data_IF_470729106281
#
_entry.id   IF_470729106281
#
_cell.length_a   1.000
_cell.length_b   1.000
_cell.length_c   1.000
_cell.angle_alpha   90.00
_cell.angle_beta   90.00
_cell.angle_gamma   90.00
#
_symmetry.space_group_name_H-M   'P 1'
#
loop_
_entity.id
_entity.type
_entity.pdbx_description
1 polymer ?
#
# COMPACT_ATOMS: atom_id res chain seq x y z
N UNK A 1 17.34 -13.33 -8.25
CA UNK A 1 16.01 -13.32 -7.68
C UNK A 1 15.48 -11.93 -7.08
N UNK A 2 15.25 -11.42 -8.04
CA UNK A 2 14.69 -10.18 -7.20
C UNK A 2 13.48 -9.90 -6.40
N UNK A 3 13.71 -9.18 -5.42
CA UNK A 3 12.50 -8.81 -4.29
C UNK A 3 11.29 -8.37 -5.21
N UNK A 4 9.96 -8.97 -4.64
CA UNK A 4 8.94 -8.72 -5.67
C UNK A 4 8.49 -7.53 -4.54
N UNK A 5 8.15 -6.46 -5.66
CA UNK A 5 7.69 -4.88 -5.50
C UNK A 5 6.60 -4.82 -4.04
N UNK A 6 7.18 -3.71 -3.35
CA UNK A 6 6.59 -3.88 -2.27
C UNK A 6 5.26 -2.67 -2.03
N UNK A 7 3.80 -2.99 -1.66
CA UNK A 7 2.73 -2.03 -1.58
C UNK A 7 2.77 -2.04 0.24
N UNK A 8 3.27 -1.07 0.64
CA UNK A 8 3.24 -0.53 1.94
C UNK A 8 1.48 0.31 1.92
N UNK A 9 1.35 -0.08 3.31
CA UNK A 9 -0.30 0.67 3.95
C UNK A 9 -0.02 0.86 5.06
N UNK A 10 0.07 2.29 5.77
CA UNK A 10 0.19 3.17 6.53
C UNK A 10 -1.25 3.51 6.82
N UNK A 11 -1.78 3.07 8.41
CA UNK A 11 -3.07 3.25 9.17
C UNK A 11 -3.45 4.15 10.31
N UNK A 12 -1.90 5.13 10.63
CA UNK A 12 -2.14 5.12 11.91
C UNK A 12 -1.93 4.45 13.50
N UNK A 13 -0.97 3.48 12.80
CA UNK A 13 -1.05 2.45 13.79
C UNK A 13 -2.77 1.04 14.29
N UNK A 14 -3.31 1.96 13.67
CA UNK A 14 -4.94 0.75 13.48
C UNK A 14 -4.92 0.21 12.69
N UNK A 15 -4.60 -1.65 13.25
CA UNK A 15 -4.87 -2.82 13.20
C UNK A 15 -5.17 -3.70 12.34
N UNK A 16 -6.79 -3.18 12.84
CA UNK A 16 -8.31 -3.78 12.35
C UNK A 16 -8.08 -3.10 11.38
N UNK A 17 -7.75 -1.61 10.91
CA UNK A 17 -8.17 -1.14 9.53
C UNK A 17 -6.80 -1.87 8.43
N UNK A 18 -5.70 -1.59 9.00
CA UNK A 18 -4.70 -2.45 8.29
C UNK A 18 -5.49 -3.96 8.11
N UNK A 19 -5.49 -4.67 8.37
CA UNK A 19 -6.16 -6.33 8.20
C UNK A 19 -7.58 -6.09 7.04
N UNK A 20 -8.47 -4.95 7.21
CA UNK A 20 -9.39 -4.80 6.26
C UNK A 20 -8.67 -4.56 5.17
N UNK A 21 -8.29 -3.32 4.79
CA UNK A 21 -7.24 -3.10 3.70
C UNK A 21 -6.34 -4.45 2.84
N UNK A 22 -5.64 -5.02 4.06
CA UNK A 22 -5.27 -6.22 3.60
C UNK A 22 -5.58 -7.49 3.04
N UNK A 23 -6.61 -7.40 3.31
CA UNK A 23 -7.66 -8.66 2.84
C UNK A 23 -8.72 -7.96 1.52
N UNK A 24 -8.55 -6.58 1.46
CA UNK A 24 -8.96 -5.94 0.37
C UNK A 24 -7.45 -6.01 -1.08
N UNK A 25 -6.90 -5.93 -0.52
CA UNK A 25 -5.56 -6.33 -1.73
C UNK A 25 -5.37 -7.95 -2.11
N UNK A 26 -5.48 -8.42 -0.70
CA UNK A 26 -4.83 -9.82 -1.18
C UNK A 26 -5.93 -10.52 -2.54
N UNK A 27 -7.15 -9.53 -2.81
CA UNK A 27 -8.15 -10.05 -3.59
C UNK A 27 -8.03 -8.95 -5.38
N UNK A 28 -7.35 -8.04 -5.08
CA UNK A 28 -7.10 -6.77 -5.86
C UNK A 28 -5.74 -7.12 -6.72
N UNK A 29 -4.53 -7.70 -5.76
CA UNK A 29 -3.27 -7.47 -6.22
C UNK A 29 -2.65 -9.29 -6.47
N UNK A 30 -2.23 -9.45 -7.39
CA UNK A 30 -1.35 -11.00 -7.30
C UNK A 30 -0.06 -10.83 -6.41
N UNK A 31 -0.25 -11.94 -5.27
CA UNK A 31 0.55 -12.24 -4.40
C UNK A 31 2.00 -12.78 -5.00
N UNK A 32 2.18 -13.21 -6.18
CA UNK A 32 3.23 -13.55 -6.87
C UNK A 32 3.68 -12.43 -7.65
N UNK A 33 3.25 -11.57 -7.48
CA UNK A 33 3.41 -10.09 -7.75
C UNK A 33 4.04 -9.01 -7.38
N UNK A 34 3.37 -8.79 -6.03
CA UNK A 34 3.51 -7.70 -5.20
C UNK A 34 3.56 -8.56 -3.83
N UNK A 35 4.15 -7.69 -2.38
CA UNK A 35 3.81 -7.90 -1.51
C UNK A 35 2.88 -6.52 -0.36
N UNK A 36 2.40 -6.89 0.09
CA UNK A 36 1.84 -5.73 1.11
C UNK A 36 2.66 -6.29 2.67
N UNK A 37 2.54 -4.99 3.07
CA UNK A 37 3.52 -4.58 4.28
C UNK A 37 2.42 -3.59 5.20
N UNK A 38 2.24 -3.66 6.28
CA UNK A 38 1.93 -2.35 7.24
C UNK A 38 3.22 -1.78 7.35
N UNK A 39 2.85 -0.35 7.14
CA UNK A 39 3.88 0.76 7.37
C UNK A 39 3.44 1.43 9.00
N UNK A 40 4.54 0.86 9.77
CA UNK A 40 4.40 1.56 11.23
C UNK A 40 4.31 2.62 11.47
N UNK A 41 4.03 3.86 12.30
CA UNK A 41 4.30 5.25 12.90
C UNK A 41 6.02 5.57 12.85
N UNK A 42 6.64 4.69 13.20
CA UNK A 42 8.04 4.05 13.46
C UNK A 42 9.03 4.54 12.30
N UNK A 43 8.08 3.58 11.78
CA UNK A 43 8.82 3.24 10.19
C UNK A 43 8.65 4.49 9.13
N UNK A 44 7.57 4.93 9.39
CA UNK A 44 6.95 6.19 8.63
C UNK A 44 8.00 7.14 8.80
N UNK A 45 7.74 7.38 9.72
CA UNK A 45 9.34 8.22 9.85
C UNK A 45 10.60 8.27 10.21
N UNK A 46 11.09 6.99 9.78
CA UNK A 46 12.72 6.83 9.99
C UNK A 46 12.74 6.31 8.56
N UNK A 47 13.96 6.53 7.63
CA UNK A 47 14.05 6.12 5.94
C UNK A 47 14.59 4.56 6.76
N UNK A 48 13.99 3.46 6.19
CA UNK A 48 14.53 2.50 5.37
C UNK A 48 12.72 2.21 4.25
N UNK A 49 12.05 2.62 4.75
CA UNK A 49 11.13 1.85 3.52
C UNK A 49 10.94 2.73 2.14
N UNK A 50 11.76 4.22 1.93
CA UNK A 50 11.57 4.49 0.94
C UNK A 50 12.82 3.65 -0.25
N UNK A 51 12.37 2.74 -0.75
CA UNK A 51 13.25 1.80 -1.72
C UNK A 51 12.67 1.64 -3.14
N UNK A 52 13.63 1.63 -4.02
CA UNK A 52 12.98 1.05 -5.59
C UNK A 52 12.39 0.25 -5.90
N UNK A 53 12.20 -0.67 -5.01
CA UNK A 53 11.31 -1.69 -4.93
C UNK A 53 9.91 -1.36 -4.22
N UNK A 54 9.60 -0.53 -3.79
CA UNK A 54 8.25 0.31 -3.54
C UNK A 54 7.31 0.68 -4.56
N UNK A 55 6.40 -0.10 -5.15
CA UNK A 55 5.34 0.21 -5.78
C UNK A 55 4.45 1.15 -5.77
N UNK A 56 3.82 0.94 -4.31
CA UNK A 56 3.02 1.92 -4.04
C UNK A 56 2.80 2.48 -2.52
N UNK A 57 2.68 3.64 -2.14
CA UNK A 57 2.22 3.87 -0.29
C UNK A 57 0.46 4.17 -0.20
N UNK A 58 0.08 3.43 0.16
CA UNK A 58 -1.04 3.82 0.95
C UNK A 58 -1.77 4.14 2.03
N UNK A 59 -1.83 5.49 2.63
CA UNK A 59 -2.02 6.18 3.33
C UNK A 59 -3.85 6.02 4.03
N UNK A 60 -4.02 5.43 4.68
CA UNK A 60 -5.19 5.22 5.49
C UNK A 60 -5.67 6.33 6.49
N UNK A 61 -4.81 7.16 6.57
CA UNK A 61 -5.49 7.51 8.44
C UNK A 61 -3.61 8.87 8.10
N UNK A 62 -4.71 9.85 8.35
CA UNK A 62 -3.43 11.13 8.21
C UNK A 62 -3.31 12.19 9.46
N UNK A 63 -3.78 11.43 10.36
CA UNK A 63 -3.56 11.92 12.04
C UNK A 63 -2.99 12.30 12.83
N UNK A 64 -2.16 11.18 12.63
CA UNK A 64 -0.69 11.56 13.31
C UNK A 64 1.37 11.76 12.14
N UNK A 65 0.16 12.01 11.44
CA UNK A 65 1.63 12.17 10.49
C UNK A 65 2.08 13.79 10.55
N UNK A 66 3.53 13.52 11.72
CA UNK A 66 4.05 14.81 11.97
C UNK A 66 5.23 15.70 10.46
N UNK A 67 5.47 16.68 10.32
CA UNK A 67 6.88 17.19 9.69
C UNK A 67 7.48 16.17 8.76
N UNK A 68 7.99 15.21 9.71
CA UNK A 68 9.39 14.24 9.42
C UNK A 68 8.35 13.13 8.15
N UNK A 69 7.01 12.71 8.78
CA UNK A 69 6.90 12.12 8.02
C UNK A 69 6.47 12.38 6.67
N UNK A 70 5.96 13.94 6.54
CA UNK A 70 5.61 14.26 5.24
C UNK A 70 6.70 14.90 4.52
N UNK A 71 7.72 15.14 5.02
CA UNK A 71 8.74 15.09 3.88
C UNK A 71 9.06 13.76 3.73
N UNK A 72 9.21 12.55 3.95
CA UNK A 72 9.77 11.52 3.76
C UNK A 72 8.70 11.72 2.41
N UNK A 73 7.19 11.34 2.68
CA UNK A 73 6.32 11.35 1.50
C UNK A 73 6.75 12.30 -0.04
N UNK A 74 7.36 13.54 0.35
CA UNK A 74 7.16 14.11 -0.45
C UNK A 74 8.77 13.57 -1.13
N UNK A 75 9.86 13.08 -0.58
CA UNK A 75 10.86 12.76 -0.69
C UNK A 75 10.81 11.63 -2.25
N UNK A 76 10.09 10.83 -1.15
CA UNK A 76 9.46 9.14 -1.97
C UNK A 76 8.37 9.57 -3.70
N UNK A 77 7.65 10.99 -3.47
CA UNK A 77 7.08 11.26 -4.55
C UNK A 77 8.37 12.01 -5.55
N UNK A 78 8.71 12.55 -4.60
CA UNK A 78 9.99 13.12 -5.81
C UNK A 78 10.83 12.03 -6.42
N UNK A 79 10.73 11.07 -5.85
CA UNK A 79 11.72 9.75 -6.12
C UNK A 79 10.72 8.49 -7.21
N UNK A 80 9.84 9.41 -8.14
CA UNK A 80 9.06 8.13 -8.93
C UNK A 80 7.72 7.82 -8.21
N UNK A 81 7.84 8.06 -7.06
CA UNK A 81 6.92 7.28 -5.61
C UNK A 81 5.12 7.64 -5.97
N UNK A 82 4.77 6.82 -5.97
CA UNK A 82 3.12 6.50 -5.77
C UNK A 82 2.50 6.19 -5.04
N UNK A 83 1.11 7.09 -4.86
CA UNK A 83 0.82 7.61 -3.23
C UNK A 83 -0.33 7.29 -3.36
N UNK A 84 -1.28 6.80 -2.76
CA UNK A 84 -3.32 6.82 -2.75
C UNK A 84 -3.47 7.24 -1.39
N UNK A 85 -3.94 8.31 -0.63
CA UNK A 85 -4.21 8.69 0.12
C UNK A 85 -6.04 8.58 0.17
N UNK A 86 -6.18 7.26 0.60
CA UNK A 86 -7.72 7.02 1.02
C UNK A 86 -8.48 7.18 2.39
N UNK A 87 -9.30 7.34 2.90
CA UNK A 87 -10.03 7.25 4.25
C UNK A 87 -9.89 8.85 5.08
N UNK A 88 -11.12 9.17 5.36
CA UNK A 88 -11.04 10.03 6.52
C UNK A 88 -9.68 11.50 5.98
N UNK A 89 -9.54 11.33 4.84
CA UNK A 89 -8.71 12.41 4.30
C UNK A 89 -9.09 13.83 4.52
N UNK A 90 -8.38 13.97 5.87
CA UNK A 90 -9.14 15.42 6.29
C UNK A 90 -8.17 16.28 5.42
N UNK A 91 -7.29 15.71 4.42
CA UNK A 91 -6.95 16.96 3.18
C UNK A 91 -8.19 17.49 1.97
N UNK A 92 -8.69 16.14 1.83
CA UNK A 92 -9.90 16.72 1.31
C UNK A 92 -10.94 17.16 2.15
N UNK A 93 -11.24 16.66 3.00
CA UNK A 93 -12.73 17.10 4.34
C UNK A 93 -12.07 18.57 4.44
N UNK A 94 -11.03 18.96 4.68
CA UNK A 94 -10.94 20.33 5.32
C UNK A 94 -10.90 21.42 3.94
N UNK A 95 -10.32 20.59 2.55
CA UNK A 95 -10.73 21.22 1.00
C UNK A 95 -12.09 21.80 0.98
N UNK A 96 -13.34 20.86 1.80
CA UNK A 96 -14.43 21.06 1.79
C UNK A 96 -14.92 21.66 2.80
N UNK A 97 -14.41 21.99 3.95
CA UNK A 97 -15.05 21.74 5.74
C UNK A 97 -14.30 23.44 6.03
N UNK A 98 -13.46 23.71 5.64
CA UNK A 98 -12.46 25.44 6.10
C UNK A 98 -11.86 25.30 7.07
N UNK A 99 -11.65 24.75 8.04
CA UNK A 99 -11.10 24.70 9.36
C UNK A 99 -9.72 24.94 9.44
N UNK A 100 -8.85 24.40 8.77
CA UNK A 100 -7.46 24.54 9.07
C UNK A 100 -6.59 24.83 7.29
N UNK A 101 -7.31 25.41 6.87
CA UNK A 101 -6.86 25.31 5.29
C UNK A 101 -5.36 25.51 4.74
N UNK A 102 -4.65 26.14 5.67
CA UNK A 102 -3.03 26.19 5.26
C UNK A 102 -2.04 25.52 5.44
N UNK A 103 -2.32 24.45 6.51
CA UNK A 103 -1.57 23.49 6.52
C UNK A 103 -1.49 22.37 5.31
N UNK A 104 -2.71 22.45 4.96
CA UNK A 104 -3.16 21.44 4.46
C UNK A 104 -2.88 21.70 3.13
N UNK A 105 -3.29 23.08 2.36
CA UNK A 105 -2.71 23.50 1.62
C UNK A 105 -1.42 23.61 1.07
N UNK A 106 -0.39 24.25 2.44
CA UNK A 106 0.80 23.88 2.24
C UNK A 106 1.48 23.00 1.90
N UNK A 107 0.57 21.65 2.64
CA UNK A 107 1.24 20.17 2.22
C UNK A 107 0.75 19.68 0.72
N UNK A 108 -0.36 20.35 0.07
CA UNK A 108 -0.53 19.92 -1.37
C UNK A 108 0.33 20.59 -1.98
N UNK A 109 1.37 21.88 -1.90
CA UNK A 109 1.70 22.80 -2.07
C UNK A 109 3.31 22.21 -1.97
N UNK A 110 3.48 21.97 -1.00
CA UNK A 110 4.70 21.13 -0.40
C UNK A 110 4.95 20.18 -1.19
N UNK A 111 3.70 19.06 -1.24
CA UNK A 111 4.35 17.41 -1.76
C UNK A 111 4.63 17.86 -3.09
N UNK A 112 4.06 18.81 -3.54
CA UNK A 112 3.92 19.31 -5.16
C UNK A 112 4.72 20.71 -5.68
N UNK A 113 5.05 21.23 -5.37
CA UNK A 113 5.88 22.16 -5.73
C UNK A 113 7.47 22.04 -5.90
N UNK A 114 8.16 23.25 -6.26
CA UNK A 114 9.50 23.80 -6.23
C UNK A 114 9.76 24.73 -5.28
N UNK A 115 10.35 24.64 -4.51
CA UNK A 115 10.82 25.73 -3.65
C UNK A 115 11.07 26.88 -4.42
N UNK A 116 11.05 27.17 -5.27
CA UNK A 116 11.36 28.03 -6.36
C UNK A 116 10.10 28.62 -6.96
N UNK A 117 9.01 28.54 -7.50
CA UNK A 117 7.63 28.74 -8.17
C UNK A 117 6.85 29.21 -7.25
N UNK A 118 6.89 30.06 -6.73
CA UNK A 118 5.94 31.12 -5.84
C UNK A 118 4.57 31.00 -6.36
N UNK A 119 4.44 31.33 -8.44
CA UNK A 119 3.14 31.79 -8.61
C UNK A 119 2.42 30.41 -9.17
N UNK A 120 3.25 29.17 -9.42
CA UNK A 120 2.44 27.92 -9.49
C UNK A 120 1.60 27.35 -8.17
N UNK A 121 1.65 28.29 -7.27
CA UNK A 121 1.39 27.76 -6.06
C UNK A 121 -0.19 28.44 -6.25
N UNK A 122 -0.07 29.95 -6.28
CA UNK A 122 -1.15 30.90 -6.47
C UNK A 122 -2.43 30.22 -7.54
N UNK A 123 -1.35 29.99 -8.37
CA UNK A 123 -2.45 29.61 -9.68
C UNK A 123 -3.32 28.47 -9.23
N UNK A 124 -2.70 27.32 -8.42
CA UNK A 124 -2.94 25.83 -8.12
C UNK A 124 -4.21 26.20 -7.44
N UNK A 125 -4.10 27.02 -6.13
CA UNK A 125 -4.74 27.49 -5.00
C UNK A 125 -5.86 28.19 -5.36
N UNK A 126 -5.93 28.68 -6.45
CA UNK A 126 -6.97 29.14 -7.53
C UNK A 126 -7.92 28.64 -7.97
N UNK A 127 -7.40 27.61 -8.83
CA UNK A 127 -7.81 26.36 -9.36
C UNK A 127 -9.05 25.89 -8.13
N UNK A 128 -7.79 25.27 -7.14
CA UNK A 128 -9.00 24.34 -6.16
C UNK A 128 -10.11 25.11 -5.64
N UNK A 129 -9.93 26.28 -5.05
CA UNK A 129 -10.67 27.12 -4.81
C UNK A 129 -12.08 27.46 -5.51
N UNK A 130 -11.85 27.54 -6.70
CA UNK A 130 -12.84 27.63 -8.12
C UNK A 130 -13.52 26.47 -7.90
N UNK A 131 -12.97 25.25 -8.29
CA UNK A 131 -13.22 23.79 -8.48
C UNK A 131 -14.49 23.55 -7.10
N UNK A 132 -14.07 23.72 -6.29
CA UNK A 132 -14.48 23.54 -4.91
C UNK A 132 -15.87 24.36 -4.39
N UNK A 133 -15.61 25.95 -5.14
CA UNK A 133 -17.19 26.73 -4.93
C UNK A 133 -18.17 26.03 -6.02
N UNK A 134 -17.41 25.68 -7.04
CA UNK A 134 -18.31 24.93 -7.95
C UNK A 134 -18.61 23.78 -7.75
N UNK A 135 -18.11 22.90 -7.24
CA UNK A 135 -18.51 21.97 -6.31
C UNK A 135 -19.66 21.83 -5.26
N UNK A 136 -19.55 22.32 -4.33
CA UNK A 136 -20.80 23.19 -3.75
C UNK A 136 -22.32 23.65 -4.32
N UNK A 137 -21.97 23.88 -5.21
CA UNK A 137 -23.19 24.63 -5.62
C UNK A 137 -23.57 23.06 -6.86
N UNK A 138 -23.03 22.54 -7.28
CA UNK A 138 -23.71 21.55 -8.46
C UNK A 138 -23.55 20.36 -8.31
N UNK A 139 -22.97 19.72 -6.75
CA UNK A 139 -22.49 18.16 -6.15
C UNK A 139 -21.78 17.43 -7.33
N UNK A 140 -21.33 17.92 -8.39
CA UNK A 140 -20.26 17.29 -9.61
C UNK A 140 -18.94 18.14 -9.61
N UNK A 141 -18.65 17.50 -9.99
CA UNK A 141 -16.82 18.22 -10.84
C UNK A 141 -16.43 17.23 -11.46
N UNK A 142 -15.69 18.13 -12.57
CA UNK A 142 -14.47 17.32 -13.46
C UNK A 142 -13.70 18.35 -14.20
N UNK A 143 -12.72 18.83 -13.52
CA UNK A 143 -11.80 19.97 -14.26
C UNK A 143 -9.75 19.50 -13.95
N UNK A 144 -9.59 19.94 -15.00
CA UNK A 144 -8.10 19.84 -14.79
C UNK A 144 -7.35 21.25 -14.72
N UNK A 145 -6.64 21.09 -13.84
CA UNK A 145 -5.45 22.08 -13.73
C UNK A 145 -4.21 20.98 -14.36
N UNK A 146 -3.42 22.75 -15.27
CA UNK A 146 -2.33 21.74 -15.88
C UNK A 146 -0.79 22.97 -15.05
N UNK A 147 0.33 22.19 -15.12
CA UNK A 147 1.20 23.38 -14.48
C UNK A 147 2.34 23.17 -16.21
N UNK A 148 2.77 24.16 -16.07
CA UNK A 148 4.30 23.85 -17.44
C UNK A 148 5.56 24.33 -16.46
N UNK A 149 6.32 23.29 -16.92
CA UNK A 149 7.97 23.54 -16.68
C UNK A 149 8.41 24.99 -17.28
N UNK A 150 9.70 25.09 -16.81
CA UNK A 150 10.82 26.12 -17.41
C UNK A 150 10.92 26.13 -18.92
N UNK A 151 10.46 25.09 -19.19
CA UNK A 151 10.65 24.03 -20.62
C UNK A 151 9.79 24.27 -21.26
N UNK A 152 8.58 24.88 -21.13
CA UNK A 152 6.87 25.03 -21.30
C UNK A 152 6.43 23.86 -21.92
N UNK A 153 7.01 22.69 -21.32
CA UNK A 153 6.68 21.32 -21.34
C UNK A 153 5.51 21.48 -19.88
N UNK A 154 4.57 20.08 -19.79
CA UNK A 154 3.64 19.73 -19.00
C UNK A 154 4.40 19.25 -18.01
N UNK A 155 4.70 19.65 -16.74
CA UNK A 155 4.90 19.07 -15.65
C UNK A 155 4.28 18.46 -14.74
N UNK A 156 3.18 18.86 -14.28
CA UNK A 156 2.31 18.56 -13.74
C UNK A 156 0.92 19.30 -14.16
N UNK A 157 -0.04 17.25 -13.69
CA UNK A 157 -1.26 17.61 -13.90
C UNK A 157 -2.09 17.12 -12.70
N UNK A 158 -3.35 17.87 -12.73
CA UNK A 158 -4.20 17.64 -11.19
C UNK A 158 -5.65 17.61 -12.00
N UNK A 159 -6.40 16.57 -11.91
CA UNK A 159 -7.44 16.34 -12.31
C UNK A 159 -8.59 15.94 -10.75
N UNK A 160 -9.44 16.94 -10.66
CA UNK A 160 -10.40 17.14 -9.46
C UNK A 160 -11.69 16.35 -10.15
N UNK A 161 -12.18 15.57 -9.56
CA UNK A 161 -13.16 14.63 -10.14
C UNK A 161 -14.47 14.43 -9.31
N UNK A 162 -15.73 14.68 -8.92
CA UNK A 162 -16.84 13.97 -7.71
C UNK A 162 -17.74 13.91 -9.11
N UNK A 163 -18.71 12.55 -8.71
CA UNK A 163 -19.70 12.17 -9.29
C UNK A 163 -20.60 12.38 -8.23
N UNK A 164 -22.19 12.71 -8.84
CA UNK A 164 -22.79 12.62 -7.31
C UNK A 164 -23.06 11.38 -6.41
N UNK A 165 -23.09 11.41 -5.08
CA UNK A 165 -22.51 10.58 -4.23
C UNK A 165 -21.91 9.61 -4.77
N UNK A 166 -21.17 9.82 -5.27
CA UNK A 166 -19.18 9.25 -5.26
C UNK A 166 -18.63 9.76 -4.39
N UNK A 167 -17.31 9.30 -4.19
CA UNK A 167 -15.97 9.77 -3.18
C UNK A 167 -15.61 11.01 -4.39
N UNK A 168 -15.07 12.44 -3.47
CA UNK A 168 -14.42 13.35 -4.14
C UNK A 168 -13.02 12.49 -4.72
N UNK A 169 -11.82 12.46 -5.63
CA UNK A 169 -10.76 12.48 -6.01
C UNK A 169 -10.10 13.64 -6.88
N UNK A 170 -9.29 13.67 -6.10
CA UNK A 170 -7.54 14.84 -7.08
C UNK A 170 -6.82 13.81 -7.13
N UNK A 171 -6.91 13.22 -8.47
CA UNK A 171 -5.37 12.65 -8.99
C UNK A 171 -4.33 13.61 -9.57
N UNK A 172 -3.43 13.39 -9.45
CA UNK A 172 -2.60 14.12 -9.93
C UNK A 172 -0.98 13.12 -9.98
N UNK A 173 -0.53 14.14 -11.42
CA UNK A 173 0.45 13.20 -11.99
C UNK A 173 1.66 14.27 -11.70
N UNK A 174 3.18 14.11 -11.70
CA UNK A 174 4.06 14.63 -11.93
C UNK A 174 5.01 13.70 -13.54
N UNK A 175 4.77 14.29 -14.87
CA UNK A 175 4.95 13.56 -15.55
C UNK A 175 6.80 13.71 -16.02
N UNK A 176 7.32 14.74 -15.21
CA UNK A 176 8.90 14.94 -15.03
C UNK A 176 9.86 13.65 -14.36
N UNK A 177 8.86 13.22 -13.19
CA UNK A 177 9.02 12.20 -12.33
C UNK A 177 8.70 11.28 -12.38
N UNK A 178 7.64 10.95 -13.04
CA UNK A 178 6.80 9.48 -13.42
C UNK A 178 5.69 9.39 -12.15
N UNK A 179 5.81 10.43 -11.48
CA UNK A 179 5.34 10.10 -10.13
C UNK A 179 3.78 10.57 -9.73
N UNK A 180 2.79 9.99 -9.18
CA UNK A 180 1.58 10.13 -8.81
C UNK A 180 0.96 10.02 -7.59
N UNK A 181 -0.24 10.66 -7.39
CA UNK A 181 -0.85 10.55 -6.12
C UNK A 181 -2.60 10.58 -6.47
N UNK A 182 -3.11 10.07 -5.88
CA UNK A 182 -4.52 10.34 -5.33
C UNK A 182 -4.97 10.18 -3.90
N UNK A 183 -5.55 11.48 -3.88
CA UNK A 183 -6.25 11.83 -2.84
C UNK A 183 -8.23 11.44 -2.68
N UNK A 184 -8.52 10.79 -1.59
CA UNK A 184 -9.82 10.65 -2.15
C UNK A 184 -10.99 10.92 -0.58
N UNK A 185 -11.70 11.58 -0.64
CA UNK A 185 -12.79 11.94 0.77
C UNK A 185 -13.71 10.49 1.07
N UNK A 186 -13.60 9.90 0.40
CA UNK A 186 -13.93 7.85 0.76
C UNK A 186 -13.79 7.78 2.16
N UNK A 187 -14.59 7.36 2.60
CA UNK A 187 -14.65 6.80 4.28
C UNK A 187 -13.94 5.29 4.13
N UNK A 188 -13.24 4.67 5.06
CA UNK A 188 -13.12 3.66 5.12
C UNK A 188 -14.10 2.44 4.84
N UNK A 189 -15.25 2.57 5.10
CA UNK A 189 -16.68 1.73 4.79
C UNK A 189 -16.60 2.24 3.52
N UNK A 190 -16.75 3.00 2.77
CA UNK A 190 -16.69 3.02 1.48
C UNK A 190 -15.69 2.37 0.50
N UNK A 191 -14.64 2.73 1.19
CA UNK A 191 -13.35 2.44 0.38
C UNK A 191 -13.16 0.55 0.62
N UNK A 192 -14.07 0.05 1.32
CA UNK A 192 -13.93 -1.19 1.72
C UNK A 192 -15.38 -1.86 1.54
N UNK A 193 -16.43 -1.45 1.53
CA UNK A 193 -17.48 -1.93 0.81
C UNK A 193 -17.60 -2.99 -0.01
N UNK A 194 -18.04 -3.57 -0.09
CA UNK A 194 -18.61 -5.03 -1.37
C UNK A 194 -18.80 -4.61 -2.06
N UNK A 195 -18.11 -5.00 -3.23
CA UNK A 195 -18.53 -4.17 -4.34
C UNK A 195 -17.45 -3.00 -5.06
N UNK A 196 -17.18 -1.84 -3.78
CA UNK A 196 -16.43 -0.91 -4.51
C UNK A 196 -14.79 -1.14 -5.01
N UNK A 197 -15.18 -0.68 -5.79
CA UNK A 197 -13.67 -0.10 -7.27
C UNK A 197 -12.89 0.78 -6.73
N UNK A 198 -13.41 1.52 -5.25
CA UNK A 198 -12.27 2.82 -5.19
C UNK A 198 -10.58 2.50 -5.08
N UNK A 199 -10.28 1.56 -4.68
CA UNK A 199 -9.20 1.03 -3.96
C UNK A 199 -8.54 0.48 -5.72
N UNK A 200 -9.39 -0.49 -6.47
CA UNK A 200 -8.58 -0.90 -7.52
C UNK A 200 -8.65 -0.02 -8.75
N UNK A 201 -9.11 0.44 -8.73
CA UNK A 201 -9.25 2.40 -9.83
C UNK A 201 -8.24 2.83 -9.15
N UNK A 202 -7.93 3.18 -8.18
CA UNK A 202 -6.70 3.98 -7.43
C UNK A 202 -5.60 3.43 -7.41
N UNK A 203 -5.38 1.69 -7.40
CA UNK A 203 -4.11 1.04 -7.76
C UNK A 203 -4.01 1.10 -9.44
N UNK A 204 -4.81 0.89 -10.12
CA UNK A 204 -4.54 0.96 -11.24
C UNK A 204 -4.33 2.17 -11.69
N UNK A 205 -5.34 3.57 -11.36
CA UNK A 205 -4.69 4.83 -12.20
C UNK A 205 -3.21 5.39 -11.60
N UNK A 206 -2.49 4.86 -10.71
CA UNK A 206 -1.30 5.18 -9.77
C UNK A 206 -0.44 3.62 -11.15
N UNK A 207 -0.92 3.05 -11.72
CA UNK A 207 0.04 1.94 -12.61
C UNK A 207 0.02 0.99 -11.71
N UNK A 208 -0.15 0.57 -10.66
CA UNK A 208 0.00 -1.08 -9.78
C UNK A 208 -1.25 -1.68 -10.63
N UNK A 209 -0.71 -2.85 -10.99
CA UNK A 209 -1.02 -3.75 -11.84
C UNK A 209 -1.91 -4.42 -10.90
N UNK A 210 -3.50 -4.50 -10.56
CA UNK A 210 -4.79 -5.22 -9.93
C UNK A 210 -5.25 -6.21 -11.14
N UNK A 211 -5.68 -7.18 -10.40
CA UNK A 211 -6.09 -8.63 -10.89
C UNK A 211 -7.12 -9.25 -10.15
N UNK A 212 -8.53 -9.17 -10.16
CA UNK A 212 -9.26 -10.00 -8.88
C UNK A 212 -8.81 -11.52 -8.89
N UNK A 213 -8.08 -11.30 -7.95
CA UNK A 213 -7.53 -12.80 -6.79
C UNK A 213 -8.14 -13.34 -6.32
N UNK A 214 -8.18 -14.82 -6.67
CA UNK A 214 -8.76 -15.99 -5.02
C UNK A 214 -7.32 -15.87 -4.31
N UNK A 215 -7.70 -15.26 -2.91
CA UNK A 215 -6.43 -15.73 -2.56
C UNK A 215 -6.55 -17.13 -2.22
N UNK A 216 -5.01 -17.72 -2.49
CA UNK A 216 -4.67 -18.70 -2.23
C UNK A 216 -4.85 -20.03 -0.78
N UNK A 217 -5.32 -20.86 -1.09
CA UNK A 217 -5.70 -21.48 0.14
C UNK A 217 -4.76 -21.62 0.96
N UNK A 218 -4.60 -22.16 2.43
CA UNK A 218 -3.79 -22.37 3.01
C UNK A 218 -3.16 -24.08 2.85
N UNK A 219 -2.00 -24.03 2.30
CA UNK A 219 -1.35 -25.26 2.31
C UNK A 219 -0.11 -24.91 3.33
N UNK A 220 -0.21 -26.94 3.68
CA UNK A 220 1.01 -27.28 3.90
C UNK A 220 2.49 -26.56 3.63
N UNK A 221 3.23 -26.15 4.15
CA UNK A 221 4.68 -25.56 3.73
C UNK A 221 5.59 -27.06 3.66
N UNK A 222 6.72 -26.46 3.01
CA UNK A 222 7.97 -27.16 2.70
C UNK A 222 9.02 -26.75 2.69
N UNK A 223 9.95 -27.41 3.89
CA UNK A 223 11.43 -26.53 4.28
C UNK A 223 12.48 -28.13 3.64
N UNK A 224 13.44 -27.27 3.38
CA UNK A 224 14.33 -28.30 2.94
C UNK A 224 16.12 -27.06 3.14
N UNK A 225 17.06 -27.77 3.45
CA UNK A 225 18.21 -27.01 3.57
C UNK A 225 19.16 -27.57 2.33
N UNK A 226 20.34 -27.03 2.70
CA UNK A 226 21.28 -27.46 1.40
C UNK A 226 22.14 -28.10 1.60
N UNK A 227 21.96 -28.72 3.04
CA UNK A 227 22.89 -29.65 4.06
C UNK A 227 21.67 -30.60 4.86
N UNK A 228 21.22 -31.65 5.09
CA UNK A 228 20.56 -32.01 6.01
C UNK A 228 20.89 -31.57 7.77
N UNK A 229 22.04 -31.99 7.56
CA UNK A 229 22.97 -31.63 9.07
C UNK A 229 22.12 -30.19 9.61
N UNK A 230 22.30 -29.23 8.93
CA UNK A 230 21.60 -27.74 8.76
C UNK A 230 20.17 -27.74 9.65
N UNK A 231 19.30 -28.56 9.26
CA UNK A 231 18.02 -28.96 9.81
C UNK A 231 17.97 -29.71 10.94
N UNK A 232 18.93 -30.63 11.26
CA UNK A 232 19.26 -31.61 12.32
C UNK A 232 19.60 -30.83 13.79
N UNK A 233 20.66 -29.92 13.20
CA UNK A 233 21.33 -29.11 14.20
C UNK A 233 20.82 -27.56 14.40
N UNK A 234 19.69 -27.21 13.81
CA UNK A 234 19.09 -26.38 14.26
C UNK A 234 18.37 -25.82 15.65
N UNK A 235 19.00 -25.10 15.92
CA UNK A 235 18.44 -24.61 17.66
C UNK A 235 17.13 -24.45 17.72
N UNK A 236 16.32 -24.67 18.51
CA UNK A 236 15.06 -24.50 18.96
C UNK A 236 13.82 -24.89 17.37
N UNK A 237 14.48 -25.52 16.68
CA UNK A 237 13.83 -26.78 16.59
C UNK A 237 13.12 -27.85 17.05
N UNK A 238 11.76 -27.90 16.78
CA UNK A 238 10.99 -29.57 17.72
C UNK A 238 9.94 -29.87 16.71
N UNK A 239 10.20 -31.34 16.69
CA UNK A 239 8.91 -32.07 15.35
C UNK A 239 8.01 -32.64 16.45
N UNK A 240 6.74 -32.78 15.47
CA UNK A 240 5.68 -33.48 16.32
C UNK A 240 5.35 -32.35 17.25
N UNK A 241 5.97 -30.76 16.95
CA UNK A 241 4.78 -30.04 18.42
C UNK A 241 4.50 -28.28 17.74
N UNK A 242 3.51 -28.08 17.96
CA UNK A 242 3.57 -26.41 17.26
C UNK A 242 4.19 -25.82 18.37
N UNK A 243 5.07 -24.99 17.73
CA UNK A 243 6.49 -23.93 18.12
C UNK A 243 6.16 -22.74 18.27
N UNK A 244 6.43 -21.82 18.56
CA UNK A 244 6.58 -19.84 18.11
C UNK A 244 5.17 -19.59 18.34
N UNK A 245 5.15 -17.93 18.03
CA UNK A 245 4.08 -17.37 18.16
C UNK A 245 3.18 -17.50 16.69
N UNK A 246 1.58 -16.95 16.98
CA UNK A 246 0.51 -17.48 16.12
C UNK A 246 0.97 -16.50 14.53
N UNK A 247 0.76 -17.14 13.61
CA UNK A 247 0.48 -18.61 13.48
C UNK A 247 1.70 -19.71 13.85
N UNK A 248 1.49 -20.64 14.76
CA UNK A 248 2.34 -21.52 15.01
C UNK A 248 2.94 -22.49 13.94
N UNK A 249 4.19 -22.84 14.16
CA UNK A 249 4.57 -23.74 13.35
C UNK A 249 4.82 -25.24 13.60
N UNK A 250 4.56 -26.39 12.87
CA UNK A 250 4.25 -27.78 13.21
C UNK A 250 5.35 -28.39 12.41
N UNK A 251 6.50 -28.56 12.66
CA UNK A 251 7.09 -29.43 11.52
C UNK A 251 7.44 -30.72 11.97
N UNK A 252 7.36 -31.44 10.83
CA UNK A 252 7.39 -33.44 10.83
C UNK A 252 8.16 -33.60 9.75
N UNK A 253 9.22 -34.41 9.79
CA UNK A 253 10.41 -34.91 8.96
C UNK A 253 9.39 -35.76 7.99
N UNK A 254 9.71 -35.81 6.91
CA UNK A 254 8.98 -36.41 5.44
C UNK A 254 8.60 -37.98 6.03
N UNK A 255 9.42 -38.92 6.74
CA UNK A 255 9.58 -39.92 7.18
C UNK A 255 8.39 -40.32 8.11
N UNK A 256 7.88 -39.15 8.78
CA UNK A 256 6.60 -39.67 9.60
C UNK A 256 4.96 -39.12 9.37
N UNK A 257 5.48 -38.72 8.47
CA UNK A 257 4.39 -38.23 7.44
C UNK A 257 3.64 -38.63 7.17
N UNK A 258 3.95 -40.20 6.87
CA UNK A 258 3.35 -41.41 5.94
C UNK A 258 2.27 -42.39 6.77
N UNK A 259 3.18 -42.25 8.32
CA UNK A 259 2.67 -42.77 9.52
C UNK A 259 1.72 -42.12 9.96
N UNK A 260 2.00 -40.60 10.55
CA UNK A 260 0.92 -39.84 11.39
C UNK A 260 0.40 -38.68 10.99
N UNK A 261 0.63 -38.47 9.51
CA UNK A 261 -0.50 -37.31 8.85
C UNK A 261 0.80 -35.85 8.85
N UNK A 262 -0.30 -34.90 8.45
CA UNK A 262 -0.27 -33.62 8.88
C UNK A 262 -1.38 -32.99 8.97
N UNK A 263 -1.14 -31.92 10.16
CA UNK A 263 -2.74 -30.98 10.41
C UNK A 263 -2.82 -30.34 9.35
N UNK A 264 -4.45 -29.86 9.42
CA UNK A 264 -4.49 -28.95 8.60
C UNK A 264 -3.94 -27.84 8.32
N UNK A 265 -3.73 -27.12 7.44
CA UNK A 265 -3.26 -25.84 7.42
C UNK A 265 -4.44 -24.60 7.73
N UNK A 266 -4.15 -23.60 9.03
CA UNK A 266 -4.67 -22.65 9.38
C UNK A 266 -3.91 -21.20 9.83
N UNK A 267 -4.78 -20.16 9.86
CA UNK A 267 -4.49 -18.81 10.46
C UNK A 267 -3.42 -19.01 11.55
N UNK A 268 -3.73 -20.33 12.44
CA UNK A 268 -3.34 -20.71 13.71
C UNK A 268 -2.16 -21.73 13.63
N UNK A 269 -2.37 -22.50 12.86
CA UNK A 269 -1.14 -23.39 12.47
C UNK A 269 -0.84 -23.67 11.13
N UNK A 270 0.59 -23.33 10.97
CA UNK A 270 0.92 -23.70 10.06
C UNK A 270 2.26 -24.90 9.53
N UNK A 271 1.39 -26.10 8.71
CA UNK A 271 2.04 -27.82 8.83
C UNK A 271 3.18 -27.37 8.25
N UNK A 272 4.79 -27.55 8.45
CA UNK A 272 6.09 -27.83 7.54
C UNK A 272 6.24 -29.19 7.79
N UNK A 273 6.23 -29.48 6.33
CA UNK A 273 7.20 -31.05 5.74
C UNK A 273 8.44 -30.84 5.76
N UNK A 274 9.40 -31.74 6.27
CA UNK A 274 11.09 -31.31 6.68
C UNK A 274 11.48 -32.49 5.25
N UNK A 275 11.67 -32.00 4.60
CA UNK A 275 12.36 -32.66 3.53
C UNK A 275 13.92 -33.36 3.93
N UNK A 276 14.14 -34.49 3.12
CA UNK A 276 15.65 -35.01 3.50
C UNK A 276 15.80 -34.56 2.01
N UNK A 277 17.48 -33.85 1.74
CA UNK A 277 17.60 -33.77 0.62
C UNK A 277 17.98 -35.10 -0.89
N UNK A 278 18.45 -36.10 0.45
CA UNK A 278 18.14 -37.32 -0.49
C UNK A 278 16.50 -37.92 -0.94
N UNK A 279 15.73 -37.99 -0.09
CA UNK A 279 14.46 -38.27 -0.71
C UNK A 279 14.15 -37.54 -1.81
N UNK A 280 14.44 -36.20 -1.66
CA UNK A 280 14.01 -35.01 -3.00
C UNK A 280 14.55 -35.55 -4.10
N UNK A 281 15.69 -36.27 -4.30
CA UNK A 281 16.56 -36.00 -5.48
C UNK A 281 16.43 -37.90 -6.00
N UNK A 282 15.06 -38.12 -5.73
CA UNK A 282 14.53 -39.39 -5.81
C UNK A 282 16.25 -40.21 -5.39
N UNK A 283 17.13 -40.36 -4.86
CA UNK A 283 18.36 -41.33 -4.42
C UNK A 283 17.59 -42.15 -3.18
N UNK A 284 17.08 -43.00 -3.31
CA UNK A 284 16.92 -44.19 -2.36
C UNK A 284 17.58 -45.49 -2.41
N UNK A 285 18.90 -45.57 -1.97
CA UNK A 285 19.47 -46.85 -1.54
C UNK A 285 18.40 -47.99 -0.92
#
# INVERSE_FOLDING_TARGET
>A
MYKPPSILVYTGGQADLYKRIRESLSRLVPADRYTVFHLSADAMRKQPWIEPTTACLIIANTSELDDQSWTNMQTYFNQSGKIIFVCQNRLLASLSNCESSKKQADMIRNAFGSRDSISMGKDFEHFLKKSLKTLSKQGHINTTFHSKDLAGGMSYSVVLSKVNDLPLFLYMENSAHQASAIFSDATSEQLLAPGSRILQDSLSRVGVTTCETKPPELTPAVMMASEDDIIENMMGVRYGEEIGQIPKLFLRKTEKVAEQGMPDASEKLLPVEVLSRFVYLGLCS
#
